data_IF_954413498417
#
_entry.id   IF_954413498417
#
_cell.length_a   1.000
_cell.length_b   1.000
_cell.length_c   1.000
_cell.angle_alpha   90.00
_cell.angle_beta   90.00
_cell.angle_gamma   90.00
#
_symmetry.space_group_name_H-M   'P 1'
#
loop_
_entity.id
_entity.type
_entity.pdbx_description
1 polymer ?
#
# COMPACT_ATOMS: atom_id res chain seq x y z
N UNK A 1 -1.07 4.31 23.81
CA UNK A 1 -0.83 3.52 23.03
C UNK A 1 -2.07 1.88 23.08
N UNK A 2 -1.89 1.27 22.46
CA UNK A 2 -2.90 0.11 22.39
C UNK A 2 -2.19 -0.71 23.46
N UNK A 3 -2.16 -1.57 24.49
CA UNK A 3 -1.48 -2.72 25.18
C UNK A 3 -1.19 -3.76 24.26
N UNK A 4 -1.69 -3.67 23.47
CA UNK A 4 -1.36 -5.28 22.14
C UNK A 4 0.22 -4.72 22.06
N UNK A 5 0.07 -3.68 21.57
CA UNK A 5 1.93 -2.84 20.67
C UNK A 5 3.09 -3.56 21.87
N UNK A 6 2.96 -3.36 23.17
CA UNK A 6 3.96 -4.18 24.21
C UNK A 6 4.55 -5.17 23.70
N UNK A 7 3.49 -6.48 23.28
CA UNK A 7 4.03 -7.63 23.39
C UNK A 7 4.11 -8.22 21.44
N UNK A 8 4.10 -7.01 20.70
CA UNK A 8 3.90 -7.01 19.42
C UNK A 8 5.06 -7.81 18.81
N UNK A 9 5.00 -9.01 18.07
CA UNK A 9 6.08 -9.66 17.14
C UNK A 9 5.32 -9.73 15.59
N UNK A 10 6.16 -8.65 14.71
CA UNK A 10 5.86 -8.97 13.53
C UNK A 10 6.66 -9.35 12.58
N UNK A 11 5.21 -9.73 11.88
CA UNK A 11 5.59 -10.94 10.34
C UNK A 11 5.72 -9.62 9.28
N UNK A 12 6.35 -9.00 8.82
CA UNK A 12 6.64 -8.61 7.71
C UNK A 12 6.01 -9.13 5.89
N UNK A 13 4.82 -8.93 5.26
CA UNK A 13 4.30 -9.51 3.69
C UNK A 13 4.90 -9.18 2.99
N UNK A 14 5.72 -8.87 1.98
CA UNK A 14 5.82 -8.44 0.59
C UNK A 14 4.53 -9.46 0.05
N UNK A 15 3.52 -9.38 -0.88
CA UNK A 15 2.66 -10.03 -0.85
C UNK A 15 3.10 -10.65 -2.25
N UNK A 16 3.16 -9.78 -3.23
CA UNK A 16 3.95 -10.21 -4.81
C UNK A 16 4.97 -11.69 -4.37
N UNK A 17 5.73 -12.04 -3.49
CA UNK A 17 6.66 -12.97 -3.27
C UNK A 17 6.53 -13.77 -2.04
N UNK A 18 5.33 -13.95 -1.57
CA UNK A 18 5.07 -14.48 -0.47
C UNK A 18 4.17 -16.04 -0.81
N UNK A 19 3.38 -16.35 -1.18
CA UNK A 19 2.93 -17.02 -1.72
C UNK A 19 1.65 -17.04 -2.57
N UNK A 20 2.07 -18.12 -3.96
CA UNK A 20 1.19 -17.59 -5.02
C UNK A 20 0.43 -19.40 -4.93
N UNK A 21 -1.08 -19.04 -4.60
CA UNK A 21 -1.98 -19.78 -4.82
C UNK A 21 -2.62 -19.93 -6.34
N UNK A 22 -2.37 -19.41 -7.25
CA UNK A 22 -3.22 -19.71 -8.39
C UNK A 22 -2.12 -19.80 -9.51
N UNK A 23 -0.52 -20.22 -9.63
CA UNK A 23 0.51 -20.24 -10.42
C UNK A 23 0.72 -19.13 -11.19
N UNK A 24 0.35 -18.10 -10.91
CA UNK A 24 0.75 -16.84 -11.41
C UNK A 24 2.03 -16.51 -11.63
N UNK A 25 2.83 -16.71 -10.57
CA UNK A 25 3.93 -16.33 -10.68
C UNK A 25 4.16 -14.79 -9.45
N UNK A 26 2.63 -14.72 -9.07
CA UNK A 26 2.37 -13.42 -7.90
C UNK A 26 1.90 -13.92 -7.10
N UNK A 27 2.64 -13.83 -5.34
CA UNK A 27 1.81 -14.16 -4.29
C UNK A 27 0.39 -13.74 -4.29
N UNK A 28 -0.34 -13.63 -3.78
CA UNK A 28 -2.13 -13.36 -3.50
C UNK A 28 -2.34 -13.47 -1.72
N UNK A 29 -3.33 -12.63 -1.79
CA UNK A 29 -4.38 -12.96 -0.46
C UNK A 29 -4.26 -14.21 -0.04
N UNK A 30 -5.13 -14.64 -0.71
CA UNK A 30 -5.45 -16.58 -0.63
C UNK A 30 -3.88 -17.46 0.00
N UNK A 31 -2.65 -16.91 -0.98
CA UNK A 31 -1.61 -17.36 0.01
C UNK A 31 -1.20 -17.16 1.42
N UNK A 32 -1.44 -15.76 1.62
CA UNK A 32 -0.97 -15.08 3.06
C UNK A 32 -2.26 -15.56 4.24
N UNK A 33 -3.39 -16.02 3.60
CA UNK A 33 -4.41 -16.67 4.36
C UNK A 33 -3.96 -18.06 4.75
N UNK A 34 -3.64 -18.73 3.35
CA UNK A 34 -2.99 -20.31 4.25
C UNK A 34 -1.87 -20.30 4.97
N UNK A 35 -1.44 -19.52 5.17
CA UNK A 35 0.08 -19.39 5.95
C UNK A 35 0.31 -18.73 7.49
N UNK A 36 -0.62 -18.17 7.23
CA UNK A 36 -1.51 -17.60 8.96
C UNK A 36 -0.56 -18.82 10.49
N UNK A 37 -0.96 -19.71 10.00
CA UNK A 37 -0.76 -21.11 10.77
C UNK A 37 0.40 -21.13 10.71
N UNK A 38 1.40 -20.87 10.00
CA UNK A 38 3.08 -20.94 10.06
C UNK A 38 3.51 -19.77 10.46
N UNK A 39 2.91 -18.57 10.43
CA UNK A 39 3.18 -16.86 10.77
C UNK A 39 3.00 -17.20 12.53
N UNK A 40 1.86 -17.65 12.53
CA UNK A 40 1.75 -18.09 14.07
C UNK A 40 2.53 -19.06 14.81
N UNK A 41 3.02 -19.92 14.10
CA UNK A 41 4.10 -21.04 14.56
C UNK A 41 5.51 -20.37 14.92
N UNK A 42 5.90 -19.17 14.16
CA UNK A 42 7.06 -18.46 14.56
C UNK A 42 6.81 -17.43 15.15
N UNK A 43 6.23 -17.76 16.29
CA UNK A 43 5.63 -16.95 17.75
C UNK A 43 5.45 -15.27 17.76
N UNK A 44 4.91 -14.87 16.04
CA UNK A 44 4.13 -13.75 15.48
C UNK A 44 2.98 -13.48 16.02
N UNK A 45 2.41 -12.39 16.50
CA UNK A 45 0.97 -12.24 16.47
C UNK A 45 0.57 -10.81 16.02
N UNK A 46 1.18 -10.20 15.08
CA UNK A 46 0.88 -9.01 14.18
C UNK A 46 1.36 -9.21 12.28
N UNK A 47 0.96 -8.95 12.02
CA UNK A 47 1.52 -8.81 10.06
C UNK A 47 1.50 -7.78 9.71
N UNK A 48 2.53 -7.02 9.05
CA UNK A 48 2.52 -5.73 8.63
C UNK A 48 2.75 -6.13 6.89
N UNK A 49 1.44 -6.02 6.32
CA UNK A 49 1.59 -5.87 4.65
C UNK A 49 1.84 -4.71 3.60
N UNK A 50 2.86 -5.33 3.42
CA UNK A 50 3.72 -3.88 2.29
C UNK A 50 2.31 -3.79 1.22
N UNK A 51 2.30 -2.37 0.45
CA UNK A 51 1.05 -1.99 0.00
C UNK A 51 0.24 -3.11 -1.23
N UNK A 52 -0.70 -2.85 -0.78
CA UNK A 52 -1.88 -4.09 -1.59
C UNK A 52 -2.57 -3.37 -2.33
N UNK A 53 -2.59 -1.91 -2.64
CA UNK A 53 -3.48 -1.45 -3.10
C UNK A 53 -3.02 -0.84 -4.24
N UNK A 54 -4.55 -0.50 -5.62
CA UNK A 54 -4.63 -0.61 -7.05
C UNK A 54 -3.45 0.18 -6.92
N UNK A 55 -2.33 -0.31 -8.13
CA UNK A 55 -0.98 0.63 -8.48
C UNK A 55 -0.86 -0.33 -9.65
N UNK A 56 -0.50 0.87 -10.63
CA UNK A 56 0.28 0.56 -12.17
C UNK A 56 1.40 -0.34 -11.47
N UNK A 57 2.19 -0.64 -10.30
CA UNK A 57 3.44 -1.39 -10.27
C UNK A 57 4.66 -0.91 -10.73
N UNK A 58 4.82 0.56 -10.69
CA UNK A 58 6.25 1.16 -11.36
C UNK A 58 7.22 1.22 -10.41
N UNK A 59 6.38 1.07 -9.20
CA UNK A 59 7.49 1.35 -7.77
C UNK A 59 6.48 0.17 -6.85
N UNK A 60 6.50 -1.37 -7.45
CA UNK A 60 6.60 -2.03 -6.59
C UNK A 60 5.34 -2.01 -5.19
N UNK A 61 4.24 -0.70 -6.22
CA UNK A 61 2.58 -0.82 -4.89
C UNK A 61 2.86 0.34 -4.37
N UNK A 62 4.08 0.96 -4.32
CA UNK A 62 4.05 2.16 -3.38
C UNK A 62 3.22 3.19 -4.50
N UNK A 63 3.26 3.32 -5.80
CA UNK A 63 2.19 4.24 -6.43
C UNK A 63 1.33 4.17 -6.81
N UNK A 64 0.67 4.28 -5.20
CA UNK A 64 -1.06 4.21 -5.69
C UNK A 64 -1.95 4.66 -6.26
N UNK A 65 -2.16 4.20 -6.62
CA UNK A 65 -3.51 4.76 -7.94
C UNK A 65 -4.92 4.46 -7.35
N UNK A 66 -5.29 3.99 -6.21
CA UNK A 66 -6.33 4.06 -5.79
C UNK A 66 -6.25 3.01 -4.18
N UNK A 67 -6.71 3.98 -3.36
CA UNK A 67 -6.18 3.68 -1.84
C UNK A 67 -7.44 2.73 -1.03
N UNK A 68 -8.43 2.77 -1.99
CA UNK A 68 -9.80 1.87 -2.10
C UNK A 68 -10.25 0.80 -2.51
N UNK A 69 -9.04 0.40 -3.18
CA UNK A 69 -9.47 -0.91 -4.05
C UNK A 69 -7.80 -1.64 -4.03
N UNK A 70 -8.16 -2.93 -3.46
CA UNK A 70 -7.01 -4.40 -3.38
C UNK A 70 -6.75 -4.25 -5.18
N UNK A 71 -5.34 -4.36 -5.15
CA UNK A 71 -4.94 -4.40 -6.63
C UNK A 71 -5.24 -5.96 -6.94
N UNK A 72 -5.28 -5.94 -8.25
CA UNK A 72 -6.44 -7.79 -9.18
C UNK A 72 -5.43 -8.59 -9.22
N UNK A 73 -3.86 -8.18 -9.30
CA UNK A 73 -3.05 -9.12 -9.21
C UNK A 73 -2.99 -9.84 -7.47
N UNK A 74 -3.46 -9.34 -6.63
CA UNK A 74 -3.74 -9.92 -5.25
C UNK A 74 -5.06 -10.41 -4.64
N UNK A 75 -5.84 -10.23 -5.37
CA UNK A 75 -6.93 -10.37 -4.84
C UNK A 75 -8.00 -9.33 -5.05
N UNK A 76 -9.32 -9.60 -4.16
CA UNK A 76 -10.38 -8.02 -4.02
C UNK A 76 -10.34 -8.00 -2.79
N UNK A 77 -11.12 -7.10 -2.56
CA UNK A 77 -11.54 -6.45 -1.30
C UNK A 77 -12.29 -7.28 -0.47
N UNK A 78 -12.89 -8.22 -1.28
CA UNK A 78 -13.62 -8.83 0.04
C UNK A 78 -12.65 -10.39 0.74
N UNK A 79 -11.74 -10.57 -0.32
CA UNK A 79 -10.84 -11.36 0.09
C UNK A 79 -9.90 -10.74 1.08
N UNK A 80 -9.88 -9.30 1.08
CA UNK A 80 -9.08 -8.73 2.29
C UNK A 80 -9.50 -8.29 3.41
N UNK A 81 -11.19 -8.92 3.53
CA UNK A 81 -11.93 -8.66 4.46
C UNK A 81 -12.15 -9.88 5.41
N UNK A 82 -11.73 -11.17 4.56
CA UNK A 82 -11.57 -12.49 4.65
C UNK A 82 -10.38 -12.92 5.07
N UNK A 83 -9.30 -12.18 4.84
CA UNK A 83 -7.91 -12.35 5.65
C UNK A 83 -7.86 -11.76 7.22
N UNK A 84 -8.31 -10.66 7.14
CA UNK A 84 -8.84 -10.03 8.81
C UNK A 84 -9.78 -10.58 9.71
N UNK A 85 -10.38 -11.94 8.90
CA UNK A 85 -11.24 -12.28 9.65
C UNK A 85 -10.38 -13.59 10.41
N UNK A 86 -9.81 -14.38 9.17
CA UNK A 86 -9.19 -15.55 9.31
C UNK A 86 -7.53 -14.81 10.29
N UNK A 87 -7.32 -13.98 10.48
CA UNK A 87 -6.04 -13.62 11.26
C UNK A 87 -6.25 -13.54 12.54
N UNK A 88 -7.90 -12.39 12.53
CA UNK A 88 -8.10 -12.41 14.10
C UNK A 88 -8.87 -13.73 15.18
N UNK A 89 -9.52 -14.18 14.15
CA UNK A 89 -9.51 -15.78 14.76
C UNK A 89 -8.20 -16.52 15.34
N UNK A 90 -7.21 -16.25 14.51
CA UNK A 90 -5.79 -17.02 15.31
C UNK A 90 -5.08 -15.52 15.95
N UNK A 91 -5.55 -14.84 16.20
CA UNK A 91 -4.93 -13.76 17.69
C UNK A 91 -3.73 -12.60 16.71
N UNK A 92 -4.23 -12.70 15.13
CA UNK A 92 -3.27 -12.41 14.63
C UNK A 92 -4.01 -10.62 14.48
N UNK A 93 -2.97 -9.89 14.14
CA UNK A 93 -3.23 -8.01 14.14
C UNK A 93 -2.93 -8.22 12.81
N UNK A 94 -3.76 -7.57 11.75
CA UNK A 94 -2.97 -7.17 10.66
C UNK A 94 -3.19 -5.41 10.14
N UNK A 95 -1.69 -5.10 9.92
CA UNK A 95 -1.72 -3.32 9.70
C UNK A 95 -1.22 -3.30 8.10
N UNK A 96 -1.96 -2.75 7.38
CA UNK A 96 -1.51 -2.45 6.03
C UNK A 96 -0.66 -1.08 5.88
N UNK A 97 0.36 -1.15 5.09
CA UNK A 97 1.20 0.01 4.49
C UNK A 97 0.23 1.38 4.27
N UNK A 98 0.37 2.62 4.72
CA UNK A 98 0.04 3.61 4.48
C UNK A 98 1.42 4.53 3.62
N UNK A 99 0.65 4.72 2.45
CA UNK A 99 1.77 6.03 1.62
C UNK A 99 1.25 6.72 1.92
N UNK A 100 1.52 7.93 2.27
CA UNK A 100 0.49 9.05 2.47
C UNK A 100 1.45 10.48 1.42
N UNK A 101 2.64 10.42 1.73
CA UNK A 101 3.75 11.34 0.71
C UNK A 101 3.64 11.43 -0.52
N UNK A 102 3.01 10.60 -0.91
CA UNK A 102 2.84 10.96 -2.66
C UNK A 102 1.48 9.68 -3.23
N UNK A 103 1.23 9.70 -4.59
CA UNK A 103 0.22 9.07 -5.25
C UNK A 103 1.31 8.29 -6.44
N UNK A 104 0.81 7.35 -7.18
CA UNK A 104 0.87 7.57 -8.67
C UNK A 104 0.25 8.97 -9.25
N UNK A 105 1.08 8.49 -10.44
CA UNK A 105 0.72 9.79 -11.24
C UNK A 105 -0.98 9.47 -12.05
N UNK A 106 -1.20 8.10 -11.89
CA UNK A 106 -2.39 8.04 -12.55
C UNK A 106 -3.23 7.91 -11.43
N UNK A 107 -3.15 8.07 -10.21
CA UNK A 107 -4.31 8.27 -9.27
C UNK A 107 -5.10 9.13 -9.40
N UNK A 108 -6.47 9.28 -9.27
CA UNK A 108 -7.43 10.35 -9.52
C UNK A 108 -7.16 11.64 -9.47
N UNK A 109 -6.89 12.34 -8.32
CA UNK A 109 -6.95 13.50 -7.46
C UNK A 109 -5.21 14.06 -8.36
N UNK A 110 -4.72 12.96 -8.54
CA UNK A 110 -3.46 13.70 -9.58
C UNK A 110 -3.82 14.03 -10.73
N UNK A 111 -4.76 13.19 -11.24
CA UNK A 111 -4.92 13.67 -12.88
C UNK A 111 -6.30 14.45 -12.56
N UNK A 112 -7.11 15.14 -11.81
CA UNK A 112 -7.69 15.69 -11.54
C UNK A 112 -6.79 17.63 -11.42
N UNK A 113 -5.79 17.31 -10.25
CA UNK A 113 -5.35 18.44 -9.88
C UNK A 113 -4.15 18.93 -11.36
N UNK A 114 -3.65 17.66 -12.15
CA UNK A 114 -3.08 18.43 -13.05
C UNK A 114 -4.10 19.15 -14.41
N UNK A 115 -4.90 18.97 -14.41
CA UNK A 115 -5.87 19.86 -15.54
C UNK A 115 -6.37 20.98 -15.15
N UNK A 116 -6.16 21.58 -13.73
CA UNK A 116 -6.61 23.12 -13.61
C UNK A 116 -6.00 23.46 -12.45
N UNK A 117 -5.27 24.68 -12.38
CA UNK A 117 -4.66 25.40 -11.57
C UNK A 117 -5.25 25.60 -10.40
N UNK A 118 -6.91 25.14 -9.85
CA UNK A 118 -7.34 25.31 -8.87
C UNK A 118 -8.35 24.43 -9.11
N UNK A 119 -8.20 23.19 -8.45
CA UNK A 119 -9.59 22.08 -8.88
C UNK A 119 -9.51 22.29 -7.09
N UNK A 120 -10.44 20.90 -6.97
CA UNK A 120 -10.50 20.37 -5.67
C UNK A 120 -9.40 19.56 -4.85
N UNK A 121 -8.67 19.17 -6.11
CA UNK A 121 -7.41 18.34 -5.31
C UNK A 121 -6.05 19.18 -5.51
N UNK A 122 -6.03 20.47 -5.95
CA UNK A 122 -5.15 21.11 -6.11
C UNK A 122 -4.10 21.34 -4.85
N UNK A 123 -4.21 21.26 -3.66
CA UNK A 123 -4.29 21.64 -2.14
C UNK A 123 -3.22 20.46 -2.13
N UNK A 124 -3.65 18.91 -2.07
CA UNK A 124 -2.61 17.95 -2.18
C UNK A 124 -1.56 17.54 -2.64
N UNK A 125 -1.37 18.03 -3.55
CA UNK A 125 0.02 18.41 -4.39
C UNK A 125 0.70 20.13 -4.31
N UNK A 126 1.86 19.55 -4.29
CA UNK A 126 2.89 20.76 -4.48
C UNK A 126 3.03 20.81 -5.85
N UNK A 127 2.60 21.98 -6.85
CA UNK A 127 3.36 22.69 -7.86
C UNK A 127 3.96 23.46 -7.98
N UNK A 128 5.45 23.49 -8.51
CA UNK A 128 6.34 24.47 -8.55
C UNK A 128 6.14 24.78 -10.40
N UNK A 129 6.94 25.67 -10.21
CA UNK A 129 7.49 26.69 -11.92
C UNK A 129 8.65 25.46 -12.17
N UNK A 130 9.32 25.98 -11.60
CA UNK A 130 10.35 24.97 -11.36
C UNK A 130 11.17 23.70 -10.75
N UNK A 131 11.77 22.66 -10.74
CA UNK A 131 12.37 21.67 -9.71
C UNK A 131 13.04 22.41 -8.68
N UNK A 132 13.80 23.89 -9.35
CA UNK A 132 14.71 24.67 -8.10
C UNK A 132 13.85 25.08 -7.31
N UNK A 133 12.67 25.89 -7.72
CA UNK A 133 11.80 25.93 -6.42
C UNK A 133 11.17 25.42 -5.47
N UNK A 134 11.21 23.92 -5.56
CA UNK A 134 10.80 22.78 -4.65
C UNK A 134 12.05 23.14 -3.49
N UNK A 135 11.45 22.43 -2.21
CA UNK A 135 11.93 22.41 -1.09
C UNK A 135 13.05 20.87 -1.22
N UNK A 136 14.32 21.23 -0.78
CA UNK A 136 15.21 20.22 -1.23
C UNK A 136 14.95 18.78 -0.66
N UNK A 137 13.56 18.62 0.36
CA UNK A 137 13.66 17.00 0.86
C UNK A 137 12.61 16.77 -0.14
N UNK A 138 11.77 16.99 -1.15
CA UNK A 138 11.00 17.15 -2.15
C UNK A 138 11.66 16.62 -3.34
N UNK A 139 12.53 16.82 -3.88
CA UNK A 139 13.69 16.97 -4.85
C UNK A 139 14.60 15.68 -4.52
N UNK A 140 14.90 15.20 -3.62
CA UNK A 140 15.78 14.02 -2.98
C UNK A 140 14.46 12.93 -3.36
N UNK A 141 13.05 12.51 -3.16
CA UNK A 141 12.67 11.55 -2.33
C UNK A 141 11.21 11.58 -3.44
N UNK A 142 10.99 12.84 -4.54
CA UNK A 142 9.99 12.21 -5.83
C UNK A 142 10.38 12.71 -6.91
N UNK A 143 10.23 12.36 -7.30
CA UNK A 143 10.00 12.79 -9.17
C UNK A 143 8.99 14.36 -8.73
N UNK A 144 9.66 15.31 -9.09
CA UNK A 144 8.92 16.74 -9.11
C UNK A 144 8.21 16.43 -10.54
N UNK A 145 7.21 16.87 -10.77
CA UNK A 145 6.16 16.93 -12.04
C UNK A 145 6.27 18.67 -12.16
N UNK A 146 7.59 18.85 -13.75
CA UNK A 146 6.92 20.25 -13.85
C UNK A 146 5.62 20.50 -14.63
N UNK A 147 4.62 21.52 -14.47
CA UNK A 147 3.54 21.67 -15.21
C UNK A 147 3.88 22.90 -15.97
N UNK A 148 3.26 22.78 -17.40
CA UNK A 148 3.35 24.35 -18.29
C UNK A 148 2.09 24.85 -18.36
#
# INVERSE_FOLDING_TARGET
MPNWLNDAVFYEIYPQSFCDTNGDGIGDIEGIISKLDYVKSLGCNAIWLNPIYDSPFMDAGYDVRNYKKVAERYGTNDDLVRLFDEAHKKGIKILLDLVPGHTSDQNEWFLEAKKAAKSEYSNRYIFTKSVWDAPPQYRMMCGICERD
#
